data_IF_704380698575
#
_entry.id   IF_704380698575
#
_cell.length_a   1.000
_cell.length_b   1.000
_cell.length_c   1.000
_cell.angle_alpha   90.00
_cell.angle_beta   90.00
_cell.angle_gamma   90.00
#
_symmetry.space_group_name_H-M   'P 1'
#
loop_
_entity.id
_entity.type
_entity.pdbx_description
1 polymer ?
#
# COMPACT_ATOMS: atom_id res chain seq x y z
N UNK A 1 -15.27 -1.21 -47.41
CA UNK A 1 -15.79 0.11 -46.49
C UNK A 1 -14.97 -0.90 -44.74
N UNK A 2 -14.37 -0.09 -44.62
CA UNK A 2 -13.41 -0.16 -42.76
C UNK A 2 -14.47 0.85 -41.82
N UNK A 3 -14.93 0.20 -40.79
CA UNK A 3 -16.18 0.96 -39.64
C UNK A 3 -15.04 2.14 -39.59
N UNK A 4 -15.21 3.24 -39.35
CA UNK A 4 -14.99 4.45 -38.35
C UNK A 4 -14.96 4.14 -37.55
N UNK A 5 -13.36 4.22 -36.83
CA UNK A 5 -13.10 4.37 -34.95
C UNK A 5 -13.73 5.79 -34.84
N UNK A 6 -14.94 5.26 -33.32
CA UNK A 6 -15.23 6.47 -32.42
C UNK A 6 -14.36 6.93 -32.55
N UNK A 7 -14.47 8.70 -32.68
CA UNK A 7 -13.79 9.55 -31.84
C UNK A 7 -13.51 9.75 -30.88
N UNK A 8 -12.37 9.57 -30.02
CA UNK A 8 -11.95 9.53 -28.42
C UNK A 8 -12.81 11.11 -28.37
N UNK A 9 -13.53 11.48 -27.56
CA UNK A 9 -13.14 12.92 -27.12
C UNK A 9 -12.39 13.29 -26.10
N UNK A 10 -11.72 14.29 -26.70
CA UNK A 10 -10.19 15.37 -25.82
C UNK A 10 -9.85 15.88 -26.96
N UNK A 11 -9.32 16.61 -26.80
CA UNK A 11 -8.76 17.79 -27.48
C UNK A 11 -7.05 17.53 -27.30
N UNK A 12 -6.20 17.03 -28.23
CA UNK A 12 -4.58 16.83 -28.38
C UNK A 12 -4.57 18.55 -28.98
N UNK A 13 -3.92 19.14 -27.85
CA UNK A 13 -3.19 20.46 -28.19
C UNK A 13 -1.64 20.23 -28.40
N UNK A 14 -1.56 19.89 -29.83
CA UNK A 14 -0.01 19.91 -30.29
C UNK A 14 0.33 20.90 -30.69
N UNK A 15 1.21 22.07 -29.95
CA UNK A 15 2.14 23.13 -30.45
C UNK A 15 3.40 23.07 -30.06
N UNK A 16 3.99 21.93 -29.91
CA UNK A 16 5.55 21.47 -29.44
C UNK A 16 5.91 20.40 -29.53
N UNK A 17 5.07 19.46 -30.24
CA UNK A 17 5.98 17.61 -30.55
C UNK A 17 5.24 16.93 -28.94
N UNK A 18 4.65 17.45 -28.07
CA UNK A 18 4.25 16.85 -26.97
C UNK A 18 2.71 16.84 -26.85
N UNK A 19 2.50 15.86 -27.10
CA UNK A 19 0.83 15.28 -27.34
C UNK A 19 0.22 15.17 -26.12
N UNK A 20 -0.21 16.16 -25.09
CA UNK A 20 -0.77 16.02 -23.51
C UNK A 20 -2.45 15.89 -23.86
N UNK A 21 -2.83 14.54 -23.17
CA UNK A 21 -3.99 14.37 -23.73
C UNK A 21 -4.38 15.06 -22.22
N UNK A 22 -5.60 16.18 -22.83
CA UNK A 22 -6.10 16.39 -21.41
C UNK A 22 -7.32 16.38 -21.37
N UNK A 23 -8.01 15.19 -20.41
CA UNK A 23 -8.81 15.12 -19.82
C UNK A 23 -9.99 16.04 -19.88
N UNK A 24 -11.35 16.19 -20.11
CA UNK A 24 -11.88 16.85 -19.59
C UNK A 24 -12.42 16.51 -18.33
N UNK A 25 -12.10 17.61 -16.96
CA UNK A 25 -12.71 17.43 -16.04
C UNK A 25 -13.77 17.87 -15.62
N UNK A 26 -15.08 16.87 -15.72
CA UNK A 26 -16.35 17.63 -15.28
C UNK A 26 -16.42 17.69 -14.09
N UNK A 27 -17.19 18.69 -13.60
CA UNK A 27 -17.92 19.19 -12.10
C UNK A 27 -17.95 17.47 -11.33
N UNK A 28 -18.22 16.36 -12.00
CA UNK A 28 -17.97 15.38 -11.11
C UNK A 28 -16.89 14.59 -11.22
N UNK A 29 -15.81 15.02 -11.46
CA UNK A 29 -14.63 14.54 -11.10
C UNK A 29 -14.07 13.45 -9.93
N UNK A 30 -14.63 12.17 -9.63
CA UNK A 30 -14.10 11.76 -8.44
C UNK A 30 -12.62 11.43 -8.65
N UNK A 31 -11.38 12.09 -7.06
CA UNK A 31 -10.68 11.75 -6.91
C UNK A 31 -10.29 10.70 -5.95
N UNK A 32 -9.21 9.47 -6.01
CA UNK A 32 -8.69 8.61 -4.81
C UNK A 32 -7.46 9.31 -4.68
N UNK A 33 -6.95 9.56 -3.18
CA UNK A 33 -5.87 9.84 -2.34
C UNK A 33 -5.07 8.08 -2.86
N UNK A 34 -4.05 8.21 -3.55
CA UNK A 34 -3.13 7.29 -3.81
C UNK A 34 -1.88 6.97 -2.53
N UNK A 35 -1.87 5.79 -2.29
CA UNK A 35 -0.83 5.66 -1.24
C UNK A 35 -0.09 3.90 -1.08
N UNK A 36 1.15 4.06 -1.02
CA UNK A 36 1.88 2.65 -1.42
C UNK A 36 2.05 2.30 0.25
N UNK A 37 2.34 1.31 0.16
CA UNK A 37 2.48 0.32 1.51
C UNK A 37 3.55 -0.72 1.52
N UNK A 38 4.12 -0.88 2.73
CA UNK A 38 5.19 -1.96 2.42
C UNK A 38 5.24 -2.86 3.44
N UNK A 39 4.98 -4.04 3.32
CA UNK A 39 5.40 -5.30 4.17
C UNK A 39 6.50 -5.82 4.17
N UNK A 40 7.49 -5.17 4.70
CA UNK A 40 9.22 -5.69 4.74
C UNK A 40 8.77 -7.06 5.63
N UNK A 41 9.50 -8.14 4.90
CA UNK A 41 9.25 -9.78 5.56
C UNK A 41 10.29 -10.57 5.66
N UNK A 42 10.51 -11.04 6.81
CA UNK A 42 11.35 -12.30 7.05
C UNK A 42 11.50 -13.32 7.43
N UNK A 43 11.84 -14.60 7.28
CA UNK A 43 11.97 -15.91 8.01
C UNK A 43 12.13 -15.62 9.09
N UNK A 44 11.94 -16.79 10.11
CA UNK A 44 12.14 -16.43 11.62
C UNK A 44 13.52 -17.48 11.30
N UNK A 45 14.62 -17.54 11.90
CA UNK A 45 15.81 -18.54 11.87
C UNK A 45 15.13 -19.22 13.21
N UNK A 46 13.92 -20.20 13.23
CA UNK A 46 14.14 -20.48 13.97
C UNK A 46 14.53 -22.14 13.87
N UNK A 47 15.09 -23.35 15.15
CA UNK A 47 15.59 -24.26 14.90
C UNK A 47 15.30 -25.30 14.30
N UNK A 48 16.11 -26.65 13.68
CA UNK A 48 15.81 -27.58 12.54
C UNK A 48 14.63 -28.57 12.62
N UNK A 49 13.46 -27.94 13.79
CA UNK A 49 12.65 -28.49 14.45
C UNK A 49 11.17 -27.86 14.18
N UNK A 50 11.15 -26.61 13.77
CA UNK A 50 9.71 -25.81 12.99
C UNK A 50 10.16 -25.31 11.85
N UNK A 51 9.56 -25.37 10.74
CA UNK A 51 9.54 -24.21 9.67
C UNK A 51 9.63 -23.33 10.05
N UNK A 52 10.74 -22.40 9.35
CA UNK A 52 10.43 -20.75 10.17
C UNK A 52 9.43 -19.94 9.56
N UNK A 53 8.69 -19.03 10.81
CA UNK A 53 7.64 -18.62 10.23
C UNK A 53 8.11 -17.38 10.02
N UNK A 54 7.02 -16.56 8.73
CA UNK A 54 7.33 -15.32 8.24
C UNK A 54 7.23 -14.22 9.47
N UNK A 55 7.71 -13.16 9.38
CA UNK A 55 7.32 -12.26 10.31
C UNK A 55 7.73 -10.95 9.47
N UNK A 56 6.59 -9.97 9.75
CA UNK A 56 6.40 -8.67 9.11
C UNK A 56 7.28 -7.77 9.85
N UNK A 57 7.33 -6.66 9.91
CA UNK A 57 8.28 -5.48 10.38
C UNK A 57 6.69 -4.72 11.00
N UNK A 58 6.84 -3.88 11.66
CA UNK A 58 5.35 -3.07 11.57
C UNK A 58 6.30 -1.81 12.91
N UNK A 59 5.33 -0.88 12.88
CA UNK A 59 5.82 0.43 13.50
C UNK A 59 4.78 0.34 14.38
N UNK A 60 5.26 1.66 15.31
CA UNK A 60 4.35 1.91 16.84
C UNK A 60 3.56 3.71 16.66
N UNK A 61 2.96 3.69 15.47
CA UNK A 61 2.73 4.81 15.04
C UNK A 61 2.37 5.97 16.67
N UNK A 62 2.66 7.38 16.16
CA UNK A 62 2.94 8.42 17.51
C UNK A 62 2.80 9.81 16.54
N UNK A 63 2.07 10.61 17.03
CA UNK A 63 1.66 11.96 16.38
C UNK A 63 1.49 12.01 14.97
N UNK A 64 1.00 11.41 14.93
CA UNK A 64 0.85 11.61 13.50
C UNK A 64 -0.86 11.92 13.09
N UNK A 65 -1.32 12.15 13.87
CA UNK A 65 -3.20 12.34 14.14
C UNK A 65 -3.99 11.58 13.45
N UNK A 66 -3.40 10.21 12.71
CA UNK A 66 -4.08 9.25 12.77
C UNK A 66 -3.91 7.66 12.68
N UNK A 67 -4.86 6.73 13.60
CA UNK A 67 -3.77 5.88 14.09
C UNK A 67 -3.07 5.58 15.29
N UNK A 68 -2.80 6.71 16.03
CA UNK A 68 -2.05 6.71 17.25
C UNK A 68 -1.70 5.68 17.98
N UNK A 69 -0.52 5.00 18.63
CA UNK A 69 -0.69 3.72 19.10
C UNK A 69 -0.98 2.76 18.43
N UNK A 70 -1.51 2.50 16.96
CA UNK A 70 -1.60 1.33 16.37
C UNK A 70 0.06 0.90 15.87
N UNK A 71 0.28 -0.43 15.68
CA UNK A 71 1.24 -1.16 14.91
C UNK A 71 0.88 -0.96 13.23
N UNK A 72 1.23 -0.28 12.19
CA UNK A 72 0.87 -0.18 11.15
C UNK A 72 2.42 -0.69 10.17
N UNK A 73 1.49 -0.91 9.20
CA UNK A 73 3.37 -1.43 7.85
C UNK A 73 4.61 -0.69 8.23
N UNK A 74 5.57 -0.98 7.88
CA UNK A 74 7.17 -0.69 8.20
C UNK A 74 7.16 0.84 7.99
N UNK A 75 6.62 1.07 6.14
CA UNK A 75 6.44 2.13 5.60
C UNK A 75 5.44 1.80 4.78
N UNK A 76 4.70 3.34 4.86
CA UNK A 76 3.63 3.58 3.99
C UNK A 76 3.56 5.14 3.95
N UNK A 77 3.16 5.52 2.69
CA UNK A 77 2.99 7.30 2.44
C UNK A 77 2.30 7.58 1.17
N UNK A 78 1.67 8.81 1.03
CA UNK A 78 1.08 8.84 -0.49
C UNK A 78 1.90 9.13 -0.96
N UNK A 79 1.92 9.04 -2.58
CA UNK A 79 2.40 8.96 -3.52
C UNK A 79 2.31 10.25 -4.17
N UNK A 80 3.69 10.77 -4.38
CA UNK A 80 3.74 12.06 -4.56
C UNK A 80 3.84 12.63 -6.42
N UNK A 81 3.88 14.25 -6.41
CA UNK A 81 3.40 14.28 -8.31
C UNK A 81 4.30 14.15 -8.96
N UNK A 82 4.70 13.06 -9.99
CA UNK A 82 5.65 12.84 -10.69
C UNK A 82 6.81 11.77 -9.95
N UNK A 83 5.99 10.52 -9.39
CA UNK A 83 6.62 9.53 -9.10
C UNK A 83 5.99 8.17 -9.69
N UNK A 84 6.36 7.12 -9.58
CA UNK A 84 5.39 6.12 -9.81
C UNK A 84 5.06 5.24 -8.06
N UNK A 85 4.08 4.71 -8.56
CA UNK A 85 4.14 4.48 -6.92
C UNK A 85 5.01 3.14 -6.30
N UNK A 86 5.76 2.71 -7.14
CA UNK A 86 6.83 1.51 -7.27
C UNK A 86 8.14 2.64 -6.26
N UNK A 87 8.44 4.15 -6.97
CA UNK A 87 9.18 5.06 -6.42
C UNK A 87 9.04 5.27 -5.35
N UNK A 88 7.58 5.56 -4.74
CA UNK A 88 7.20 6.22 -3.54
C UNK A 88 6.83 4.85 -2.67
N UNK A 89 7.35 3.88 -2.56
CA UNK A 89 7.33 2.77 -1.65
C UNK A 89 8.74 2.38 -1.33
N UNK A 90 9.56 2.49 -2.42
CA UNK A 90 11.09 3.10 -1.99
C UNK A 90 11.62 3.83 -1.54
N UNK A 91 10.73 4.96 -1.77
CA UNK A 91 11.58 6.45 -0.70
C UNK A 91 10.99 6.45 0.68
N UNK A 92 9.42 6.17 0.72
CA UNK A 92 9.03 5.84 1.87
C UNK A 92 9.76 4.95 2.68
N UNK A 93 10.38 3.95 1.78
CA UNK A 93 11.23 2.59 3.21
C UNK A 93 12.20 3.64 3.32
N UNK A 94 13.24 4.66 2.82
CA UNK A 94 14.12 5.34 3.10
C UNK A 94 13.88 6.08 4.09
N UNK A 95 12.97 7.04 4.03
CA UNK A 95 12.23 7.58 4.70
C UNK A 95 12.01 7.38 6.15
N UNK A 96 11.15 6.56 6.58
CA UNK A 96 10.31 5.99 8.05
C UNK A 96 11.52 5.40 8.32
N UNK A 97 11.79 3.84 7.29
CA UNK A 97 13.25 3.08 7.92
C UNK A 97 14.25 3.10 7.73
N UNK A 98 14.42 3.71 7.34
CA UNK A 98 16.25 4.03 6.95
C UNK A 98 16.83 2.80 6.12
N UNK A 99 15.78 2.25 5.54
CA UNK A 99 16.52 1.09 4.84
C UNK A 99 16.78 1.53 2.92
N UNK A 100 17.46 1.21 2.40
CA UNK A 100 17.12 0.70 0.54
C UNK A 100 16.73 -0.18 0.18
N UNK A 101 16.14 -0.43 -0.51
CA UNK A 101 15.67 -1.22 -1.53
C UNK A 101 15.31 -1.21 -3.13
N UNK A 102 16.03 -2.10 -3.37
CA UNK A 102 15.85 -1.89 -5.51
C UNK A 102 14.64 -2.33 -6.08
N UNK A 103 14.69 -1.66 -6.77
CA UNK A 103 13.11 -2.23 -7.23
C UNK A 103 12.97 -3.33 -7.63
N UNK A 104 13.82 -4.11 -8.22
CA UNK A 104 12.94 -5.78 -8.39
C UNK A 104 13.56 -6.30 -7.06
N UNK A 105 13.37 -5.67 -5.56
CA UNK A 105 13.18 -6.28 -5.13
C UNK A 105 11.58 -6.15 -3.93
N UNK A 106 10.84 -5.13 -4.72
CA UNK A 106 9.47 -4.87 -4.13
C UNK A 106 8.64 -5.62 -5.10
N UNK A 107 7.65 -6.67 -4.70
CA UNK A 107 6.84 -7.34 -5.07
C UNK A 107 5.29 -7.06 -4.51
N UNK A 108 4.83 -6.55 -6.12
CA UNK A 108 3.61 -6.00 -6.38
C UNK A 108 2.60 -7.32 -4.98
N UNK A 109 1.58 -6.69 -3.78
CA UNK A 109 0.73 -7.94 -3.38
C UNK A 109 -0.92 -7.73 -3.86
N UNK A 110 -1.19 -6.52 -3.37
CA UNK A 110 -2.10 -6.09 -3.79
C UNK A 110 -2.72 -4.42 -4.09
N UNK A 111 -3.98 -4.28 -4.82
CA UNK A 111 -4.22 -2.67 -4.60
C UNK A 111 -6.05 -3.24 -4.12
N UNK A 112 -5.67 -1.91 -2.94
CA UNK A 112 -7.37 -1.95 -2.05
C UNK A 112 -7.88 -0.66 -2.33
N UNK A 113 -8.88 -0.57 -2.67
CA UNK A 113 -9.80 -0.05 -2.97
C UNK A 113 -10.61 0.81 -1.27
N UNK A 114 -9.95 1.78 -0.80
CA UNK A 114 -10.62 1.51 0.72
C UNK A 114 -11.37 3.25 0.59
N UNK A 115 -12.92 2.92 1.55
CA UNK A 115 -13.07 4.14 2.10
C UNK A 115 -12.95 4.42 3.79
N UNK A 116 -12.83 5.23 4.20
CA UNK A 116 -12.98 5.49 6.06
C UNK A 116 -14.12 5.92 6.05
N UNK A 117 -14.76 6.63 4.88
CA UNK A 117 -16.16 7.49 4.88
C UNK A 117 -16.72 7.77 3.64
N UNK A 118 -17.59 6.78 3.12
CA UNK A 118 -18.43 6.70 2.03
C UNK A 118 -18.95 7.84 1.66
N UNK A 119 -18.47 8.92 0.93
CA UNK A 119 -19.30 10.19 0.72
C UNK A 119 -18.71 11.55 1.48
N UNK A 120 -17.83 10.75 2.29
CA UNK A 120 -16.71 12.16 2.91
C UNK A 120 -15.86 12.46 2.36
N UNK A 121 -14.96 13.46 2.72
CA UNK A 121 -13.55 13.88 1.91
C UNK A 121 -13.06 13.06 1.02
N UNK A 122 -12.20 13.40 -0.01
CA UNK A 122 -11.30 12.94 -1.07
C UNK A 122 -10.57 12.05 -0.35
N UNK A 123 -10.22 12.58 0.87
CA UNK A 123 -8.61 12.10 1.35
C UNK A 123 -9.55 10.53 2.66
N UNK A 124 -10.88 10.58 2.35
CA UNK A 124 -11.49 9.36 3.08
C UNK A 124 -11.63 7.96 2.07
N UNK A 125 -11.19 8.51 0.79
CA UNK A 125 -11.58 7.15 -0.08
C UNK A 125 -9.83 7.45 -1.03
N UNK A 126 -9.22 5.97 -0.90
CA UNK A 126 -7.83 5.98 -1.78
C UNK A 126 -7.63 5.23 -2.35
N UNK A 127 -6.97 4.82 -3.33
CA UNK A 127 -6.54 3.37 -3.48
C UNK A 127 -4.78 3.12 -2.70
N UNK A 128 -4.72 2.24 -2.57
CA UNK A 128 -3.70 1.73 -1.34
C UNK A 128 -2.84 0.33 -2.13
N UNK A 129 -1.36 0.93 -2.28
CA UNK A 129 -1.19 -0.57 -3.19
C UNK A 129 0.04 -0.94 -2.43
N UNK A 130 -0.29 -2.72 -1.63
CA UNK A 130 0.35 -2.93 -0.95
C UNK A 130 1.69 -3.82 -1.83
N UNK A 131 2.40 -3.72 -1.37
CA UNK A 131 3.91 -4.19 -1.39
C UNK A 131 4.92 -4.88 -0.67
N UNK A 132 5.40 -5.94 -1.15
CA UNK A 132 5.98 -7.12 -0.13
C UNK A 132 8.06 -6.88 -0.38
N UNK A 133 8.75 -6.79 0.49
CA UNK A 133 10.22 -6.90 -0.05
C UNK A 133 10.78 -8.01 1.06
N UNK A 134 11.95 -8.68 0.77
CA UNK A 134 12.53 -9.62 1.53
C UNK A 134 13.35 -9.43 1.80
N UNK A 135 14.56 -8.48 0.93
CA UNK A 135 15.72 -8.22 0.46
C UNK A 135 15.83 -6.86 0.59
N UNK A 136 16.60 -5.94 1.36
CA UNK A 136 17.30 -4.29 1.43
C UNK A 136 19.00 -4.46 1.87
N UNK A 137 18.85 -3.58 1.82
CA UNK A 137 20.10 -3.04 2.96
C UNK A 137 20.11 -1.97 3.77
N UNK A 138 20.33 -1.90 4.97
CA UNK A 138 20.77 -1.33 5.93
C UNK A 138 19.69 -2.65 6.93
N UNK A 139 20.03 -1.64 8.28
CA UNK A 139 19.21 -1.92 9.27
C UNK A 139 17.99 -1.09 9.51
N UNK A 140 16.87 -2.05 9.65
CA UNK A 140 15.22 -1.18 9.96
C UNK A 140 15.61 -0.63 11.04
N UNK A 141 15.34 0.68 11.28
CA UNK A 141 15.37 1.75 11.91
C UNK A 141 14.46 2.90 11.93
N UNK A 142 13.50 3.43 13.36
CA UNK A 142 12.78 4.19 13.52
C UNK A 142 13.53 5.54 12.70
N UNK A 143 13.49 5.94 11.30
CA UNK A 143 14.18 6.88 10.73
C UNK A 143 13.58 8.68 11.08
N UNK A 144 12.50 8.17 11.61
CA UNK A 144 11.28 9.38 11.89
C UNK A 144 10.75 9.39 13.55
N UNK A 145 11.57 9.29 14.27
CA UNK A 145 11.13 9.13 15.98
C UNK A 145 10.32 10.32 16.77
N UNK A 146 9.80 11.57 15.48
CA UNK A 146 8.43 11.60 16.33
C UNK A 146 7.43 11.11 15.92
N UNK A 147 7.01 10.50 14.69
CA UNK A 147 6.21 9.91 14.45
C UNK A 147 6.05 8.40 14.58
N UNK A 148 7.23 7.58 15.31
CA UNK A 148 7.21 6.47 15.38
C UNK A 148 7.68 6.15 16.76
N UNK A 149 7.21 5.53 17.81
CA UNK A 149 7.59 4.84 19.03
C UNK A 149 8.53 3.70 19.44
N UNK A 150 8.84 2.69 18.22
CA UNK A 150 9.89 1.86 17.83
C UNK A 150 8.84 0.78 16.86
N UNK A 151 9.60 -0.03 16.16
CA UNK A 151 9.95 -0.78 15.06
C UNK A 151 9.65 -2.41 15.64
N UNK A 152 9.08 -3.47 15.32
CA UNK A 152 9.10 -4.61 16.17
C UNK A 152 8.77 -5.61 14.54
N UNK A 153 9.20 -7.13 14.75
CA UNK A 153 9.20 -7.77 14.16
C UNK A 153 7.82 -8.75 14.70
N UNK A 154 6.39 -9.08 14.11
CA UNK A 154 5.60 -9.64 14.63
C UNK A 154 5.62 -11.35 13.45
N UNK A 155 5.31 -12.34 13.90
CA UNK A 155 4.80 -13.24 13.15
C UNK A 155 3.42 -12.95 12.82
N UNK A 156 3.04 -13.64 11.24
CA UNK A 156 1.82 -13.16 10.80
C UNK A 156 0.70 -13.53 11.38
N UNK A 157 0.85 -15.06 12.10
CA UNK A 157 0.10 -14.99 13.11
C UNK A 157 0.06 -15.24 14.55
N UNK A 158 0.74 -13.84 14.92
CA UNK A 158 0.73 -13.43 16.12
C UNK A 158 0.60 -12.25 16.48
N UNK A 159 -0.21 -11.48 15.34
CA UNK A 159 -0.37 -9.75 15.19
C UNK A 159 -0.65 -9.54 16.57
N UNK A 160 -0.36 -8.09 16.71
CA UNK A 160 -0.56 -7.57 17.80
C UNK A 160 -2.27 -7.52 17.48
N UNK A 161 -2.71 -6.55 18.66
CA UNK A 161 -4.03 -5.90 18.44
C UNK A 161 -4.27 -5.14 17.90
N UNK A 162 -4.05 -4.10 18.10
CA UNK A 162 -4.13 -2.46 17.42
C UNK A 162 -3.33 -2.67 16.23
N UNK A 163 -3.90 -2.66 14.89
CA UNK A 163 -3.22 -2.67 13.48
C UNK A 163 -4.31 -2.11 12.97
N UNK A 164 -4.41 -1.01 12.23
CA UNK A 164 -4.86 -0.40 11.47
C UNK A 164 -6.20 -1.64 10.65
N UNK A 165 -6.98 -1.31 11.01
CA UNK A 165 -8.47 -2.01 10.14
C UNK A 165 -7.91 -2.71 8.93
N UNK A 166 -7.81 -1.82 7.71
CA UNK A 166 -7.41 -2.11 5.70
C UNK A 166 -6.32 -2.47 6.06
N UNK A 167 -4.80 -2.95 7.19
CA UNK A 167 -3.73 -2.92 7.11
C UNK A 167 -3.70 -4.58 7.38
N UNK A 168 -4.34 -4.16 8.34
CA UNK A 168 -4.81 -6.07 9.45
C UNK A 168 -5.06 -6.98 8.15
N UNK A 169 -6.36 -6.10 7.55
CA UNK A 169 -7.34 -7.53 6.40
C UNK A 169 -6.05 -7.85 5.06
N UNK A 170 -5.34 -6.86 5.25
CA UNK A 170 -3.87 -7.12 3.90
C UNK A 170 -3.13 -8.31 4.91
N UNK A 171 -2.70 -8.36 5.66
CA UNK A 171 -1.75 -9.28 6.31
C UNK A 171 -2.45 -10.34 6.88
N UNK A 172 -4.06 -10.59 6.93
CA UNK A 172 -4.18 -11.67 7.03
C UNK A 172 -4.56 -12.59 6.57
N UNK A 173 -5.12 -11.75 4.46
CA UNK A 173 -4.91 -12.48 3.90
C UNK A 173 -3.82 -13.08 2.99
N UNK A 174 -2.65 -12.07 3.38
CA UNK A 174 -1.15 -12.88 3.42
C UNK A 174 -0.84 -13.84 4.00
N UNK A 175 -1.16 -14.11 4.96
CA UNK A 175 -1.00 -15.14 6.42
C UNK A 175 -1.73 -16.28 5.73
N UNK A 176 -3.26 -16.03 5.50
CA UNK A 176 -3.55 -17.13 4.98
C UNK A 176 -3.27 -17.67 3.66
N UNK A 177 -2.40 -17.02 2.74
CA UNK A 177 -2.31 -17.64 1.37
C UNK A 177 -0.39 -18.45 1.45
N UNK A 178 0.22 -17.82 2.64
CA UNK A 178 1.19 -18.48 3.02
C UNK A 178 1.00 -19.86 3.78
N UNK A 179 -0.20 -20.01 4.68
CA UNK A 179 -0.52 -21.34 5.15
C UNK A 179 -1.14 -22.52 4.12
N UNK A 180 -0.98 -21.67 2.81
CA UNK A 180 -1.38 -23.03 1.63
C UNK A 180 -2.58 -22.58 1.59
N UNK A 181 -3.50 -21.59 1.52
CA UNK A 181 -4.87 -21.01 1.22
C UNK A 181 -4.84 -20.35 -0.07
N UNK A 182 -6.09 -19.45 -0.04
CA UNK A 182 -6.13 -19.07 -1.63
C UNK A 182 -5.07 -18.10 -1.22
N UNK A 183 -4.20 -17.44 -3.23
CA UNK A 183 -3.85 -16.53 -3.37
C UNK A 183 -4.03 -14.73 -3.15
N UNK A 184 -3.37 -14.05 -2.49
CA UNK A 184 -4.22 -12.75 -2.06
C UNK A 184 -4.81 -12.07 -3.43
N UNK A 185 -5.89 -12.02 -3.71
CA UNK A 185 -6.53 -11.15 -4.17
C UNK A 185 -6.17 -9.87 -4.89
N UNK A 186 -5.68 -9.87 -6.69
CA UNK A 186 -5.07 -8.62 -6.73
C UNK A 186 -5.36 -7.02 -6.32
N UNK A 187 -7.13 -7.48 -6.53
CA UNK A 187 -7.79 -5.92 -6.10
C UNK A 187 -8.65 -6.54 -4.48
N UNK A 188 -8.56 -6.01 -3.82
CA UNK A 188 -9.44 -6.10 -2.81
C UNK A 188 -10.53 -4.62 -2.50
N UNK A 189 -11.38 -5.15 -1.40
CA UNK A 189 -11.93 -3.53 -0.97
C UNK A 189 -12.01 -3.65 0.50
N UNK A 190 -12.03 -2.27 1.03
CA UNK A 190 -12.55 -2.14 2.26
C UNK A 190 -13.20 -0.75 2.57
N UNK A 191 -14.04 -1.15 3.61
CA UNK A 191 -15.27 -0.14 4.37
C UNK A 191 -16.05 0.38 3.67
N UNK A 192 -16.43 -0.48 2.56
CA UNK A 192 -17.35 -0.21 1.86
C UNK A 192 -18.99 -1.20 1.96
N UNK A 193 -20.12 -0.43 2.28
CA UNK A 193 -20.99 -1.51 2.31
C UNK A 193 -21.55 -2.14 1.35
N UNK A 194 -21.61 -4.32 1.80
CA UNK A 194 -21.93 -4.96 1.24
C UNK A 194 -23.43 -4.58 0.11
N UNK A 195 -22.72 -4.92 -1.54
CA UNK A 195 -23.63 -4.62 -2.22
C UNK A 195 -25.34 -5.31 -2.18
N UNK A 196 -26.40 -4.80 -1.92
CA UNK A 196 -27.96 -5.01 -1.86
C UNK A 196 -27.89 -6.52 -2.54
N UNK A 197 -28.31 -7.71 -1.92
CA UNK A 197 -28.16 -9.10 -2.64
C UNK A 197 -29.75 -8.46 -3.64
N UNK A 198 -29.51 -9.18 -5.00
CA UNK A 198 -30.65 -9.06 -6.09
C UNK A 198 -31.12 -10.06 -5.53
#
# INVERSE_FOLDING_TARGET
>A
MRPERPAIPGAIDALDGTARYRWPMGAHSFTLVPAAYLLMLRQSRESAQRPGRTRVLLQLRRATGYMDGYWACGAAGHVEAGESVMQAVVREAAEEVGVDIALEDVHPLTVMHRSNDVGGAALEQRVDFFFTAQHWSGEPTAAEPEKNMGMRWFALDELPELVPPHERAVLDLLAGQLDGGRPVPAITTFGFAPAPSR
#
